data_IF_740435687425
#
_entry.id   IF_740435687425
#
_cell.length_a   1.000
_cell.length_b   1.000
_cell.length_c   1.000
_cell.angle_alpha   90.00
_cell.angle_beta   90.00
_cell.angle_gamma   90.00
#
_symmetry.space_group_name_H-M   'P 1'
#
loop_
_entity.id
_entity.type
_entity.pdbx_description
1 polymer ?
#
# COMPACT_ATOMS: atom_id res chain seq x y z
N UNK A 1 10.47 -16.27 6.07
CA UNK A 1 11.21 -17.75 5.44
C UNK A 1 11.33 -16.79 3.59
N UNK A 2 11.74 -17.29 2.64
CA UNK A 2 11.65 -16.75 1.49
C UNK A 2 9.94 -17.73 1.18
N UNK A 3 9.09 -17.32 0.20
CA UNK A 3 8.29 -17.78 0.39
C UNK A 3 8.84 -18.75 -0.91
N UNK A 4 7.89 -20.36 -1.20
CA UNK A 4 8.36 -20.90 -2.15
C UNK A 4 7.85 -20.27 -3.79
N UNK A 5 7.74 -19.17 -4.04
CA UNK A 5 7.57 -18.51 -5.40
C UNK A 5 9.17 -16.92 -5.31
N UNK A 6 9.59 -16.88 -4.35
CA UNK A 6 10.63 -16.21 -4.29
C UNK A 6 12.18 -17.23 -4.49
N UNK A 7 12.10 -18.10 -4.45
CA UNK A 7 13.00 -18.92 -4.73
C UNK A 7 12.89 -19.77 -6.33
N UNK A 8 11.94 -19.35 -6.97
CA UNK A 8 11.90 -19.85 -8.35
C UNK A 8 12.29 -18.39 -9.43
N UNK A 9 12.66 -17.27 -9.00
CA UNK A 9 13.10 -16.23 -9.52
C UNK A 9 14.43 -15.39 -9.04
N UNK A 10 15.23 -14.43 -9.53
CA UNK A 10 15.54 -13.29 -9.14
C UNK A 10 15.37 -12.13 -8.82
N UNK A 11 14.81 -11.76 -7.74
CA UNK A 11 13.95 -10.95 -7.11
C UNK A 11 15.44 -9.37 -7.02
N UNK A 12 16.56 -9.50 -6.79
CA UNK A 12 16.90 -8.35 -6.82
C UNK A 12 17.18 -8.01 -8.36
N UNK A 13 17.30 -9.02 -9.63
CA UNK A 13 17.24 -8.77 -11.14
C UNK A 13 15.95 -7.91 -11.43
N UNK A 14 15.20 -8.26 -10.58
CA UNK A 14 13.62 -7.73 -11.40
C UNK A 14 13.52 -6.39 -10.51
N UNK A 15 13.91 -5.95 -9.29
CA UNK A 15 14.24 -4.82 -8.68
C UNK A 15 14.91 -3.83 -9.20
N UNK A 16 16.59 -4.32 -8.93
CA UNK A 16 17.08 -3.13 -9.89
C UNK A 16 17.09 -2.85 -11.45
N UNK A 17 16.31 -3.73 -12.06
CA UNK A 17 15.44 -3.51 -13.53
C UNK A 17 14.38 -2.24 -13.40
N UNK A 18 13.40 -2.48 -12.13
CA UNK A 18 12.67 -1.46 -11.92
C UNK A 18 13.29 0.20 -12.05
N UNK A 19 14.75 -0.01 -11.37
CA UNK A 19 14.86 1.75 -11.14
C UNK A 19 15.20 2.22 -12.60
N UNK A 20 15.31 1.64 -13.63
CA UNK A 20 14.74 2.22 -14.46
C UNK A 20 13.93 3.05 -15.14
N UNK A 21 12.80 2.80 -14.09
CA UNK A 21 11.52 3.55 -14.53
C UNK A 21 11.45 4.21 -12.72
N UNK A 22 11.85 3.51 -11.64
CA UNK A 22 11.35 4.53 -10.57
C UNK A 22 13.16 4.69 -9.87
N UNK A 23 13.74 5.55 -10.29
CA UNK A 23 14.90 6.27 -9.62
C UNK A 23 15.54 6.93 -10.80
N UNK A 24 15.85 6.38 -11.95
CA UNK A 24 16.42 6.75 -13.27
C UNK A 24 15.52 7.33 -14.08
N UNK A 25 14.83 7.24 -14.38
CA UNK A 25 13.53 7.84 -15.24
C UNK A 25 12.41 8.65 -14.11
N UNK A 26 12.00 8.91 -13.06
CA UNK A 26 11.70 9.73 -12.25
C UNK A 26 12.22 9.06 -11.12
N UNK A 27 12.78 10.40 -10.65
CA UNK A 27 13.52 10.23 -9.56
C UNK A 27 12.80 11.45 -8.26
N UNK A 28 13.07 11.19 -7.02
CA UNK A 28 13.19 12.13 -6.10
C UNK A 28 13.66 13.51 -5.73
N UNK A 29 13.07 14.08 -5.33
CA UNK A 29 13.95 15.84 -5.08
C UNK A 29 14.50 15.44 -4.14
N UNK A 30 14.60 15.06 -2.51
CA UNK A 30 14.86 14.74 -1.96
C UNK A 30 15.37 13.16 -1.31
N UNK A 31 16.34 12.78 -0.60
CA UNK A 31 16.09 11.17 -0.15
C UNK A 31 15.08 11.36 0.97
N UNK A 32 14.46 12.04 1.64
CA UNK A 32 13.39 12.26 2.36
C UNK A 32 12.56 10.61 1.56
N UNK A 33 12.53 11.26 0.33
CA UNK A 33 11.66 10.47 -0.84
C UNK A 33 11.49 9.52 -1.43
N UNK A 34 13.13 8.76 -1.13
CA UNK A 34 13.34 7.60 -1.35
C UNK A 34 12.56 6.20 -2.05
N UNK A 35 11.67 6.28 -0.97
CA UNK A 35 10.37 5.75 -0.99
C UNK A 35 9.93 5.25 -2.48
N UNK A 36 9.89 6.91 -2.96
CA UNK A 36 9.21 6.11 -4.48
C UNK A 36 9.80 5.55 -5.12
N UNK A 37 11.58 5.58 -5.80
CA UNK A 37 12.12 4.36 -5.90
C UNK A 37 12.32 2.82 -5.03
N UNK A 38 11.88 3.01 -4.12
CA UNK A 38 12.62 1.69 -3.13
C UNK A 38 10.90 0.87 -3.11
N UNK A 39 9.96 1.80 -3.15
CA UNK A 39 8.14 1.14 -2.90
C UNK A 39 8.21 0.61 -4.16
N UNK A 40 7.96 1.42 -5.17
CA UNK A 40 7.64 1.27 -6.74
C UNK A 40 8.89 -0.07 -7.19
N UNK A 41 9.99 -0.09 -7.19
CA UNK A 41 11.21 -1.56 -7.41
C UNK A 41 10.48 -2.56 -6.54
N UNK A 42 10.44 -2.55 -5.47
CA UNK A 42 9.96 -3.73 -4.81
C UNK A 42 8.42 -4.42 -4.81
N UNK A 43 7.40 -3.36 -5.16
CA UNK A 43 6.26 -3.83 -6.01
C UNK A 43 6.25 -4.06 -6.88
N UNK A 44 7.37 -4.01 -7.90
CA UNK A 44 7.11 -4.30 -9.44
C UNK A 44 7.87 -5.75 -9.41
N UNK A 45 8.39 -6.60 -8.23
CA UNK A 45 9.09 -8.09 -8.32
C UNK A 45 7.45 -8.67 -8.00
N UNK A 46 6.78 -8.04 -7.47
CA UNK A 46 5.01 -8.63 -6.90
C UNK A 46 4.41 -8.56 -8.54
N UNK A 47 4.35 -7.48 -9.04
CA UNK A 47 3.85 -7.72 -10.45
C UNK A 47 4.45 -8.53 -11.42
N UNK A 48 5.98 -8.90 -11.17
CA UNK A 48 6.37 -9.38 -12.05
C UNK A 48 5.98 -11.16 -11.71
N UNK A 49 5.92 -11.49 -10.56
CA UNK A 49 5.40 -12.63 -10.02
C UNK A 49 3.63 -13.03 -10.29
N UNK A 50 3.09 -11.75 -10.22
CA UNK A 50 1.81 -11.57 -10.94
C UNK A 50 1.80 -12.45 -12.39
N UNK A 51 2.67 -11.57 -13.31
CA UNK A 51 2.79 -12.00 -14.44
C UNK A 51 3.24 -13.38 -15.11
N UNK A 52 4.04 -13.77 -14.36
CA UNK A 52 4.89 -14.94 -14.59
C UNK A 52 4.10 -16.53 -13.89
N UNK A 53 2.65 -16.14 -12.71
CA UNK A 53 2.85 -16.90 -11.85
C UNK A 53 1.14 -16.84 -11.67
N UNK A 54 0.94 -15.90 -12.28
CA UNK A 54 -0.69 -15.22 -11.67
C UNK A 54 -0.93 -14.73 -10.10
N UNK A 55 -1.99 -13.78 -10.04
CA UNK A 55 -2.62 -13.02 -9.03
C UNK A 55 -2.31 -13.97 -7.44
N UNK A 56 -2.57 -14.99 -7.28
CA UNK A 56 -2.37 -15.66 -6.22
C UNK A 56 -1.02 -16.24 -5.88
N UNK A 57 0.29 -16.51 -6.64
CA UNK A 57 1.14 -16.70 -6.29
C UNK A 57 1.65 -15.25 -5.49
N UNK A 58 1.91 -13.90 -6.75
CA UNK A 58 1.84 -12.75 -6.28
C UNK A 58 1.61 -12.69 -4.63
N UNK A 59 0.55 -12.66 -4.32
CA UNK A 59 -0.44 -12.60 -2.68
C UNK A 59 0.10 -12.99 -1.96
N UNK A 60 0.73 -14.49 -2.26
CA UNK A 60 1.95 -15.06 -1.47
C UNK A 60 3.54 -14.35 -1.18
N UNK A 61 3.95 -14.00 -2.54
CA UNK A 61 4.82 -13.51 -2.52
C UNK A 61 5.04 -12.24 -1.78
N UNK A 62 4.24 -11.88 -1.75
CA UNK A 62 4.28 -9.84 -0.83
C UNK A 62 3.79 -10.15 0.27
N UNK A 63 2.75 -11.12 0.75
CA UNK A 63 2.26 -11.30 2.22
C UNK A 63 3.49 -11.78 2.81
N UNK A 64 4.29 -12.68 2.03
CA UNK A 64 5.48 -13.59 2.75
C UNK A 64 6.48 -12.24 3.40
N UNK A 65 6.36 -11.05 2.72
CA UNK A 65 7.13 -9.63 3.55
C UNK A 65 6.84 -9.43 4.47
N UNK A 66 5.30 -9.70 5.20
CA UNK A 66 4.78 -9.01 6.34
C UNK A 66 5.41 -9.31 7.82
N UNK A 67 6.61 -10.23 8.24
CA UNK A 67 7.50 -10.68 8.76
C UNK A 67 9.05 -9.46 9.10
N UNK A 68 9.22 -8.43 7.93
CA UNK A 68 10.12 -8.05 7.48
C UNK A 68 10.15 -6.68 7.78
N UNK A 69 8.20 -6.16 8.04
CA UNK A 69 8.42 -4.80 8.67
C UNK A 69 8.42 -4.51 9.69
N UNK A 70 9.17 -3.43 10.19
CA UNK A 70 9.51 -3.31 11.54
C UNK A 70 8.65 -1.60 11.81
N UNK A 71 7.77 -1.19 11.64
CA UNK A 71 7.10 0.10 12.06
C UNK A 71 7.90 0.95 13.05
N UNK A 72 9.24 1.03 13.08
CA UNK A 72 10.29 2.08 13.59
C UNK A 72 9.82 3.24 13.57
N UNK A 73 9.43 3.95 12.45
CA UNK A 73 9.98 5.42 12.15
C UNK A 73 8.77 5.32 10.78
N UNK A 74 8.30 6.64 10.51
CA UNK A 74 7.79 6.86 9.10
C UNK A 74 8.59 6.14 7.52
N UNK A 75 7.41 5.85 6.48
CA UNK A 75 8.84 5.93 5.16
C UNK A 75 9.03 7.07 4.89
N UNK A 76 8.57 7.63 5.06
CA UNK A 76 8.90 9.29 4.68
C UNK A 76 9.76 10.04 5.80
N UNK A 77 10.99 10.45 4.87
CA UNK A 77 11.91 10.97 5.72
C UNK A 77 11.68 12.19 6.01
N UNK A 78 13.00 12.99 6.82
CA UNK A 78 12.70 14.84 6.97
C UNK A 78 13.23 15.40 5.88
N UNK A 79 12.78 16.25 4.93
CA UNK A 79 13.33 17.18 3.71
C UNK A 79 14.03 17.78 4.43
N UNK A 80 15.23 18.26 3.45
CA UNK A 80 16.07 19.32 3.44
C UNK A 80 17.12 18.88 4.92
N UNK A 81 17.06 17.73 4.88
CA UNK A 81 18.31 17.35 5.97
C UNK A 81 18.86 15.62 5.50
N UNK A 82 20.00 15.35 5.10
CA UNK A 82 20.00 13.83 4.72
C UNK A 82 19.56 12.81 5.63
N UNK A 83 18.11 12.57 6.11
CA UNK A 83 17.56 11.62 6.56
C UNK A 83 16.72 11.05 5.91
N UNK A 84 16.95 9.78 5.47
CA UNK A 84 15.73 8.88 4.46
C UNK A 84 15.06 8.20 5.85
N UNK A 85 13.75 8.01 5.25
CA UNK A 85 12.95 7.21 6.32
C UNK A 85 13.29 6.42 6.50
N UNK A 86 12.13 5.53 7.09
CA UNK A 86 12.33 3.70 7.59
C UNK A 86 13.26 2.89 6.20
N UNK A 87 13.47 2.24 6.51
CA UNK A 87 14.03 0.63 5.60
C UNK A 87 12.90 -0.28 5.27
N UNK A 88 11.51 0.41 6.02
CA UNK A 88 10.16 -0.14 5.96
C UNK A 88 9.89 0.60 4.39
N UNK A 89 10.72 0.94 3.86
CA UNK A 89 10.20 1.70 2.48
C UNK A 89 10.21 0.42 1.33
N UNK A 90 11.09 -0.47 1.79
CA UNK A 90 11.05 -1.93 0.89
C UNK A 90 9.72 -2.71 0.71
N UNK A 91 9.79 -3.45 1.84
CA UNK A 91 8.79 -4.43 2.47
C UNK A 91 7.36 -4.21 2.54
N UNK A 92 7.19 -2.66 3.83
CA UNK A 92 6.04 -2.28 3.97
C UNK A 92 5.25 -1.71 2.76
N UNK A 93 6.42 -0.81 2.24
CA UNK A 93 6.19 -0.24 0.50
C UNK A 93 5.82 -0.52 -0.28
N UNK A 94 6.09 -1.90 -0.58
CA UNK A 94 5.20 -2.71 -1.54
C UNK A 94 3.91 -3.31 -0.83
N UNK A 95 3.60 -3.52 -0.26
CA UNK A 95 2.82 -4.08 0.86
C UNK A 95 1.65 -2.85 0.87
N UNK A 96 2.09 -1.74 1.64
CA UNK A 96 0.99 -0.63 0.96
C UNK A 96 0.46 -0.08 -0.58
N UNK A 97 1.57 -0.50 -1.21
CA UNK A 97 0.90 0.29 -2.82
C UNK A 97 -0.17 -1.35 -3.21
N UNK A 98 0.00 -2.61 -2.40
CA UNK A 98 -0.89 -3.39 -2.77
C UNK A 98 -2.30 -3.36 -2.18
N UNK A 99 -2.13 -2.66 -0.97
CA UNK A 99 -3.54 -2.78 -0.23
C UNK A 99 -4.32 -1.39 -0.56
N UNK A 100 -3.36 -0.18 -1.70
CA UNK A 100 -4.22 0.48 -2.11
C UNK A 100 -4.70 0.05 -3.74
N UNK A 101 -4.22 -0.91 -4.14
CA UNK A 101 -4.83 -1.78 -5.19
C UNK A 101 -5.89 -2.55 -4.80
N UNK A 102 -5.99 -2.83 -3.69
CA UNK A 102 -7.25 -3.83 -3.07
C UNK A 102 -7.85 -2.80 -2.80
N UNK A 103 -7.69 -1.42 -2.39
CA UNK A 103 -8.73 -0.16 -2.03
C UNK A 103 -9.57 0.51 -3.09
N UNK A 104 -8.70 0.71 -3.91
CA UNK A 104 -9.46 0.97 -5.53
C UNK A 104 -9.93 -0.01 -6.51
N UNK A 105 -9.73 -1.37 -5.95
CA UNK A 105 -10.53 -2.75 -6.28
C UNK A 105 -10.90 -2.65 -7.87
N UNK A 106 -9.90 -2.00 -9.07
CA UNK A 106 -9.90 -1.77 -9.98
C UNK A 106 -8.33 -2.00 -10.89
N UNK A 107 -8.19 -3.42 -11.49
CA UNK A 107 -6.98 -3.75 -11.62
C UNK A 107 -6.71 -2.83 -12.70
N UNK A 108 -7.65 -2.51 -13.44
CA UNK A 108 -7.26 -1.26 -15.16
C UNK A 108 -6.96 -0.16 -14.63
N UNK A 109 -7.57 0.58 -13.95
CA UNK A 109 -7.29 1.60 -13.06
C UNK A 109 -5.96 1.45 -12.68
N UNK A 110 -5.39 0.78 -11.46
CA UNK A 110 -3.99 0.00 -11.08
C UNK A 110 -3.52 0.77 -12.18
N UNK A 111 -3.34 -0.22 -12.82
CA UNK A 111 -2.14 -0.45 -14.12
C UNK A 111 -1.87 0.64 -14.88
N UNK A 112 -3.10 1.36 -15.21
CA UNK A 112 -3.23 2.80 -15.47
C UNK A 112 -2.32 3.83 -14.82
N UNK A 113 -2.84 3.97 -13.24
CA UNK A 113 -2.23 5.08 -12.56
C UNK A 113 -0.60 4.38 -12.26
N UNK A 114 -0.28 3.11 -12.53
CA UNK A 114 1.32 2.84 -12.50
C UNK A 114 1.82 3.72 -13.79
N UNK A 115 1.35 3.27 -14.89
CA UNK A 115 1.83 3.72 -16.39
C UNK A 115 1.63 5.49 -15.95
N UNK A 116 0.45 5.73 -15.59
CA UNK A 116 0.27 7.32 -15.80
C UNK A 116 1.65 8.29 -14.58
N UNK A 117 1.50 7.78 -13.35
CA UNK A 117 2.73 8.47 -12.82
C UNK A 117 4.37 8.30 -13.77
N UNK A 118 4.39 7.00 -14.49
CA UNK A 118 5.76 7.69 -14.96
C UNK A 118 5.96 8.22 -16.31
N UNK A 119 4.44 8.14 -17.03
CA UNK A 119 4.42 9.06 -17.72
C UNK A 119 4.48 10.42 -17.93
N UNK A 120 3.67 10.78 -16.70
CA UNK A 120 3.46 12.13 -16.11
C UNK A 120 4.68 13.11 -15.51
N UNK A 121 5.15 12.50 -14.67
CA UNK A 121 6.86 12.19 -14.08
C UNK A 121 8.05 11.71 -14.76
N UNK A 122 8.49 11.43 -15.68
CA UNK A 122 9.25 10.96 -16.63
C UNK A 122 10.24 12.20 -16.95
N UNK A 123 11.92 11.84 -16.42
CA UNK A 123 12.79 12.41 -16.72
C UNK A 123 12.79 14.04 -15.66
N UNK A 124 11.77 13.84 -14.42
CA UNK A 124 11.67 14.81 -13.70
C UNK A 124 12.08 14.45 -12.36
N UNK A 125 12.24 15.35 -11.55
CA UNK A 125 12.44 15.46 -9.80
C UNK A 125 11.07 15.28 -9.42
N UNK A 126 10.49 14.32 -8.88
CA UNK A 126 9.42 14.74 -7.37
C UNK A 126 9.33 14.46 -6.32
N UNK A 127 8.54 14.64 -5.36
CA UNK A 127 8.07 14.57 -3.88
C UNK A 127 7.18 13.68 -4.18
N UNK A 128 6.82 13.32 -2.71
CA UNK A 128 5.42 12.46 -2.68
C UNK A 128 4.26 13.28 -2.86
N UNK A 129 3.95 14.62 -1.95
CA UNK A 129 2.73 15.09 -2.82
C UNK A 129 2.24 15.19 -4.27
N UNK A 130 3.19 15.31 -4.96
CA UNK A 130 3.92 15.17 -6.62
C UNK A 130 2.67 13.54 -7.12
N UNK A 131 3.06 12.36 -6.11
CA UNK A 131 2.35 11.43 -6.35
C UNK A 131 1.10 11.01 -5.75
N UNK A 132 1.13 11.55 -4.73
CA UNK A 132 -0.36 11.71 -3.65
C UNK A 132 -1.60 12.57 -4.66
N UNK A 133 -1.06 13.35 -4.87
CA UNK A 133 -1.97 14.40 -6.07
C UNK A 133 -2.30 13.72 -7.32
N UNK A 134 -1.37 12.57 -8.24
CA UNK A 134 -1.63 12.43 -9.08
C UNK A 134 -2.58 10.97 -8.95
N UNK A 135 -2.62 10.10 -7.98
CA UNK A 135 -3.60 8.93 -7.85
C UNK A 135 -4.57 9.65 -7.43
N UNK A 136 -5.13 10.87 -6.44
CA UNK A 136 -6.28 11.19 -5.71
C UNK A 136 -6.71 12.05 -7.29
N UNK A 137 -6.36 12.77 -8.34
CA UNK A 137 -6.92 13.04 -9.35
C UNK A 137 -7.27 12.40 -10.55
N UNK A 138 -6.46 11.17 -10.78
CA UNK A 138 -6.60 10.03 -11.41
C UNK A 138 -7.71 8.88 -11.16
N UNK A 139 -8.20 9.11 -9.44
CA UNK A 139 -9.07 7.99 -9.11
C UNK A 139 -10.34 8.74 -9.24
N UNK A 140 -10.25 10.20 -9.33
CA UNK A 140 -11.61 11.24 -8.39
C UNK A 140 -11.83 10.89 -6.87
N UNK A 141 -10.90 10.22 -5.99
CA UNK A 141 -10.92 9.97 -5.00
C UNK A 141 -9.81 11.01 -3.95
N UNK A 142 -9.88 11.10 -2.66
CA UNK A 142 -9.24 11.56 -1.79
C UNK A 142 -8.72 10.24 -0.62
N UNK A 143 -7.27 10.23 -0.89
CA UNK A 143 -6.79 8.84 -0.43
C UNK A 143 -5.90 9.41 0.50
N UNK A 144 -6.13 10.88 0.68
CA UNK A 144 -4.92 11.56 1.65
C UNK A 144 -5.04 10.70 2.86
N UNK A 145 -6.13 10.44 3.74
CA UNK A 145 -5.85 9.98 5.02
C UNK A 145 -5.23 8.52 5.17
N UNK A 146 -5.19 7.81 4.01
CA UNK A 146 -4.23 6.54 3.14
C UNK A 146 -2.95 7.12 3.52
N UNK A 147 -2.31 7.83 2.58
CA UNK A 147 -1.12 8.36 2.44
C UNK A 147 -0.45 8.80 3.73
N UNK A 148 -1.03 9.75 4.49
CA UNK A 148 -1.02 10.03 6.06
C UNK A 148 -0.70 8.64 6.80
N UNK A 149 -1.31 8.00 6.91
CA UNK A 149 -1.41 6.95 7.97
C UNK A 149 -0.39 5.89 7.43
N UNK A 150 -0.14 5.59 5.98
CA UNK A 150 0.92 4.43 6.08
C UNK A 150 2.26 5.18 5.45
N UNK A 151 2.28 6.29 5.33
CA UNK A 151 3.82 7.11 4.85
C UNK A 151 4.07 8.17 5.76
N UNK A 152 3.31 8.52 6.58
CA UNK A 152 3.80 9.32 7.49
C UNK A 152 3.76 9.04 8.97
N UNK A 153 3.01 7.85 9.34
CA UNK A 153 3.03 7.47 10.52
C UNK A 153 3.99 6.05 10.54
N UNK A 154 4.41 5.46 11.63
CA UNK A 154 5.36 4.36 11.74
C UNK A 154 4.59 3.18 11.95
N UNK A 155 3.62 3.40 13.10
CA UNK A 155 2.26 2.24 12.99
C UNK A 155 1.42 2.24 12.11
N UNK A 156 1.13 0.50 12.05
CA UNK A 156 -0.15 0.35 10.69
C UNK A 156 -1.52 0.59 11.74
N UNK A 157 -2.47 1.09 11.08
CA UNK A 157 -3.84 0.94 11.73
C UNK A 157 -4.17 -0.65 11.86
N UNK A 158 -5.27 -0.43 13.00
CA UNK A 158 -5.41 -1.33 13.90
C UNK A 158 -7.10 -1.76 13.25
N UNK A 159 -8.01 -2.44 12.82
CA UNK A 159 -9.30 -2.96 12.90
C UNK A 159 -9.68 -3.06 14.14
N UNK A 160 -10.28 -2.81 14.63
CA UNK A 160 -10.83 -3.26 16.42
C UNK A 160 -12.32 -3.55 16.37
N UNK A 161 -12.51 -5.21 15.65
CA UNK A 161 -14.10 -4.98 15.81
C UNK A 161 -14.67 -6.21 17.29
N UNK A 162 -15.73 -5.90 17.51
CA UNK A 162 -16.62 -6.59 18.50
C UNK A 162 -18.02 -7.12 18.38
N UNK A 163 -17.95 -8.41 18.20
CA UNK A 163 -18.93 -9.28 17.86
C UNK A 163 -20.01 -9.64 18.53
N UNK A 164 -21.27 -9.76 18.64
CA UNK A 164 -21.64 -10.83 19.53
C UNK A 164 -23.18 -11.11 18.69
N UNK A 165 -23.39 -12.10 19.23
CA UNK A 165 -24.73 -13.38 18.62
C UNK A 165 -25.89 -12.91 19.56
N UNK A 166 -27.18 -12.51 18.84
CA UNK A 166 -28.15 -12.83 19.51
C UNK A 166 -28.89 -13.98 18.58
N UNK A 167 -29.25 -15.08 18.88
CA UNK A 167 -30.21 -15.84 18.15
C UNK A 167 -29.51 -16.05 16.81
N UNK A 168 -30.10 -15.70 15.53
CA UNK A 168 -29.72 -15.79 14.37
C UNK A 168 -29.08 -14.39 14.21
N UNK A 169 -29.29 -13.29 14.67
CA UNK A 169 -28.58 -11.86 14.48
C UNK A 169 -27.22 -11.99 14.69
N UNK A 170 -26.22 -10.92 13.95
CA UNK A 170 -24.98 -10.87 14.95
C UNK A 170 -24.45 -9.39 14.68
N UNK A 171 -24.76 -8.69 15.41
CA UNK A 171 -24.17 -7.64 16.20
C UNK A 171 -22.77 -7.42 15.72
N UNK A 172 -22.16 -6.80 14.97
CA UNK A 172 -21.09 -6.29 15.35
C UNK A 172 -20.37 -4.58 15.03
N UNK A 173 -19.55 -4.41 16.40
CA UNK A 173 -19.08 -3.07 16.11
C UNK A 173 -18.06 -3.12 16.01
N UNK A 174 -17.48 -1.73 14.90
CA UNK A 174 -15.68 -1.19 14.42
C UNK A 174 -15.54 -0.52 14.38
N UNK A 175 -14.18 -0.01 14.83
CA UNK A 175 -13.56 0.72 14.09
C UNK A 175 -12.58 0.70 13.66
N UNK A 176 -11.63 1.49 13.33
CA UNK A 176 -10.49 1.83 13.14
C UNK A 176 -9.63 2.83 14.57
N UNK A 177 -8.42 1.94 15.15
CA UNK A 177 -7.30 2.51 15.82
C UNK A 177 -6.43 2.89 14.57
N UNK A 178 -6.17 4.11 14.63
CA UNK A 178 -5.32 4.56 13.50
C UNK A 178 -4.60 6.05 13.78
N UNK A 179 -3.44 6.55 13.93
CA UNK A 179 -2.61 7.97 13.98
C UNK A 179 -3.45 8.41 12.99
N UNK A 180 -3.92 8.53 11.66
CA UNK A 180 -3.77 9.81 11.54
C UNK A 180 -5.41 9.85 11.07
N UNK A 181 -5.77 11.37 11.14
CA UNK A 181 -6.64 12.15 11.09
C UNK A 181 -7.76 11.60 10.41
N UNK A 182 -8.94 11.35 10.41
CA UNK A 182 -10.18 10.80 9.79
C UNK A 182 -9.62 9.98 8.58
N UNK A 183 -8.91 8.73 9.00
CA UNK A 183 -8.70 7.70 8.65
C UNK A 183 -9.78 6.78 8.22
N UNK A 184 -10.14 6.44 7.00
CA UNK A 184 -11.47 5.56 7.09
C UNK A 184 -11.10 4.81 5.69
N UNK A 185 -9.64 3.79 5.87
CA UNK A 185 -9.77 2.93 4.79
C UNK A 185 -11.09 1.98 4.58
N UNK A 186 -11.79 1.41 3.70
CA UNK A 186 -12.76 0.46 3.78
C UNK A 186 -11.89 -0.66 3.61
N UNK A 187 -13.27 -1.54 3.88
CA UNK A 187 -12.67 -3.23 4.23
C UNK A 187 -13.41 -3.98 3.66
N UNK A 188 -12.97 -4.82 2.65
CA UNK A 188 -14.35 -6.41 2.50
C UNK A 188 -14.30 -7.06 3.49
N UNK A 189 -15.79 -6.96 3.95
CA UNK A 189 -16.09 -7.84 5.31
C UNK A 189 -16.79 -9.25 4.75
N UNK A 190 -16.65 -10.57 5.02
CA UNK A 190 -17.46 -11.15 5.17
C UNK A 190 -19.24 -10.95 5.70
N UNK A 191 -20.18 -10.38 5.19
CA UNK A 191 -21.15 -10.95 6.04
C UNK A 191 -22.25 -11.94 5.86
N UNK A 192 -21.87 -12.78 4.91
CA UNK A 192 -22.47 -14.45 4.86
C UNK A 192 -21.66 -15.30 4.17
N UNK A 193 -22.03 -16.24 3.90
CA UNK A 193 -20.84 -17.51 3.79
C UNK A 193 -20.80 -17.14 1.97
N UNK A 194 -19.74 -16.64 1.44
CA UNK A 194 -19.39 -16.56 0.41
C UNK A 194 -20.06 -15.06 -0.43
N UNK A 195 -20.47 -14.18 0.94
CA UNK A 195 -20.81 -13.01 0.25
C UNK A 195 -20.02 -11.76 1.24
N UNK A 196 -19.31 -11.27 0.14
CA UNK A 196 -18.74 -9.65 0.64
C UNK A 196 -19.04 -8.22 0.29
N UNK A 197 -19.28 -7.27 1.39
CA UNK A 197 -19.64 -6.04 1.54
C UNK A 197 -18.65 -5.20 1.78
N UNK A 198 -18.35 -4.66 1.19
CA UNK A 198 -17.61 -2.82 1.45
C UNK A 198 -18.43 -2.29 3.05
N UNK A 199 -17.33 -2.26 4.31
CA UNK A 199 -17.48 -1.06 5.38
C UNK A 199 -16.44 -0.39 5.51
N UNK A 200 -16.90 0.93 6.05
CA UNK A 200 -16.49 2.06 5.45
C UNK A 200 -16.17 2.35 7.06
N UNK A 201 -15.12 1.99 7.81
CA UNK A 201 -14.83 1.92 9.38
C UNK A 201 -13.98 3.30 9.59
N UNK A 202 -13.94 4.45 10.49
CA UNK A 202 -13.69 5.36 10.80
C UNK A 202 -13.09 5.08 12.34
N UNK A 203 -12.85 6.22 12.87
CA UNK A 203 -11.43 6.30 14.13
C UNK A 203 -12.75 6.26 15.39
N UNK A 204 -14.10 6.18 14.82
CA UNK A 204 -15.32 6.23 16.07
C UNK A 204 -16.30 4.91 15.56
N UNK A 205 -16.37 4.15 16.66
CA UNK A 205 -17.17 3.36 16.96
C UNK A 205 -18.46 3.44 16.12
N UNK A 206 -18.92 2.18 15.17
CA UNK A 206 -20.06 2.52 14.30
C UNK A 206 -20.33 0.83 14.37
N UNK A 207 -21.64 0.82 13.91
CA UNK A 207 -22.46 -0.78 14.31
C UNK A 207 -23.30 -1.41 13.07
N UNK A 208 -23.09 -2.84 12.73
CA UNK A 208 -23.99 -3.36 12.01
C UNK A 208 -24.38 -4.42 12.22
N UNK A 209 -26.05 -5.07 11.73
CA UNK A 209 -26.83 -5.86 12.06
C UNK A 209 -26.78 -6.69 10.79
#
# INVERSE_FOLDING_TARGET
APSETGLKFDFIIIHESAHEWWGNSVSSKDIADMWIHESFCAYAEAVFVESQYGRQEALKYINGKKPNVLNDRPIIGIPNVQYRGSGDMYDKGQLVLNTLRSVIDNDSLWFRLLRGIHERFKYQTIDAEDVFRFVNESTDSDYTYFFDQYFRQARIPQLTVMASKKGDTVRAMYRWNAEAKDFRMPVKAQTSPGHFEWIHPTNSWQTVE
#
